data_IF_720349143480
#
_entry.id   IF_720349143480
#
_cell.length_a   1.000
_cell.length_b   1.000
_cell.length_c   1.000
_cell.angle_alpha   90.00
_cell.angle_beta   90.00
_cell.angle_gamma   90.00
#
_symmetry.space_group_name_H-M   'P 1'
#
loop_
_entity.id
_entity.type
_entity.pdbx_description
1 polymer ?
#
# COMPACT_ATOMS: atom_id res chain seq x y z
N UNK A 1 16.10 -9.26 -16.92
CA UNK A 1 15.00 -9.12 -16.84
C UNK A 1 14.28 -8.51 -15.61
N UNK A 2 13.21 -7.97 -15.69
CA UNK A 2 12.64 -7.07 -14.69
C UNK A 2 11.88 -8.48 -13.91
N UNK A 3 12.24 -8.35 -12.84
CA UNK A 3 11.33 -9.57 -11.90
C UNK A 3 10.02 -9.13 -12.05
N UNK A 4 9.33 -9.87 -12.86
CA UNK A 4 7.32 -10.40 -12.81
C UNK A 4 7.07 -10.49 -11.09
N UNK A 5 6.46 -9.56 -10.67
CA UNK A 5 5.53 -9.89 -9.74
C UNK A 5 4.34 -9.82 -10.23
N UNK A 6 3.30 -10.50 -8.63
CA UNK A 6 2.39 -11.02 -8.95
C UNK A 6 1.45 -10.52 -7.79
N UNK A 7 -0.04 -10.32 -8.08
CA UNK A 7 -0.34 -9.81 -6.61
C UNK A 7 -1.30 -11.17 -6.57
N UNK A 8 -1.28 -12.12 -5.22
CA UNK A 8 -1.91 -12.97 -5.30
C UNK A 8 -3.14 -12.85 -4.55
N UNK A 9 -3.51 -11.86 -3.90
CA UNK A 9 -4.50 -11.50 -2.62
C UNK A 9 -4.71 -9.94 -2.65
N UNK A 10 -5.38 -9.18 -2.43
CA UNK A 10 -5.92 -8.03 -1.83
C UNK A 10 -7.17 -8.19 -0.46
N UNK A 11 -6.48 -8.09 0.19
CA UNK A 11 -7.13 -7.48 1.23
C UNK A 11 -7.68 -5.55 1.79
N UNK A 12 -8.63 -5.96 1.84
CA UNK A 12 -9.39 -4.22 2.22
C UNK A 12 -10.03 -4.54 4.14
N UNK A 13 -9.35 -3.62 5.04
CA UNK A 13 -9.37 -2.94 5.78
C UNK A 13 -10.94 -2.31 6.56
N UNK A 14 -11.74 -2.63 7.61
CA UNK A 14 -12.39 -1.71 7.63
C UNK A 14 -12.21 -0.21 8.40
N UNK A 15 -10.84 0.09 8.69
CA UNK A 15 -10.06 0.93 9.50
C UNK A 15 -10.48 2.04 8.86
N UNK A 16 -10.81 2.24 7.59
CA UNK A 16 -10.95 3.82 6.67
C UNK A 16 -10.45 3.33 5.40
N UNK A 17 -10.10 2.02 5.43
CA UNK A 17 -9.46 2.30 3.51
C UNK A 17 -8.03 1.22 3.55
N UNK A 18 -7.40 1.12 4.72
CA UNK A 18 -6.10 0.46 4.19
C UNK A 18 -6.49 -0.84 3.58
N UNK A 19 -5.07 -0.87 2.26
CA UNK A 19 -5.34 -2.09 1.63
C UNK A 19 -3.75 -2.70 1.47
N UNK A 20 -4.07 -4.50 1.98
CA UNK A 20 -2.86 -5.02 1.70
C UNK A 20 -2.84 -6.20 0.76
N UNK A 21 -2.02 -5.84 0.50
CA UNK A 21 -1.29 -6.52 -1.13
C UNK A 21 -0.20 -7.54 -0.67
N UNK A 22 -1.25 -9.05 -1.05
CA UNK A 22 0.58 -10.26 -0.74
C UNK A 22 0.87 -10.59 -2.47
N UNK A 23 2.52 -9.95 -2.31
CA UNK A 23 2.80 -10.29 -3.65
C UNK A 23 3.53 -11.58 -3.24
N UNK A 24 3.78 -11.87 -4.91
CA UNK A 24 4.73 -13.30 -4.60
C UNK A 24 5.83 -12.45 -6.03
N UNK A 25 6.98 -13.45 -5.82
CA UNK A 25 7.82 -12.69 -7.06
C UNK A 25 9.14 -13.90 -7.21
N UNK A 26 9.23 -13.86 -8.26
CA UNK A 26 9.93 -15.04 -8.66
C UNK A 26 9.82 -16.69 -8.32
N UNK A 27 8.22 -16.93 -8.35
CA UNK A 27 8.00 -18.43 -7.50
C UNK A 27 8.02 -18.50 -6.10
N UNK A 28 9.30 -17.52 -5.48
CA UNK A 28 9.55 -18.45 -4.53
C UNK A 28 9.55 -17.34 -2.84
N UNK A 29 9.37 -16.60 -3.71
CA UNK A 29 9.57 -15.06 -2.50
C UNK A 29 8.09 -14.68 -2.49
N UNK A 30 7.57 -14.27 -1.02
CA UNK A 30 6.40 -13.51 -0.55
C UNK A 30 6.60 -12.56 -0.01
N UNK A 31 5.81 -11.59 -0.13
CA UNK A 31 5.89 -10.15 0.94
C UNK A 31 4.52 -9.33 0.81
N UNK A 32 4.41 -8.53 1.70
CA UNK A 32 3.00 -7.90 2.06
C UNK A 32 3.93 -6.17 1.51
N UNK A 33 2.77 -5.76 0.59
CA UNK A 33 2.62 -3.84 0.81
C UNK A 33 1.27 -3.80 1.17
N UNK A 34 0.89 -2.85 2.31
CA UNK A 34 0.36 -2.04 2.64
C UNK A 34 0.15 -0.84 2.33
N UNK A 35 -0.75 0.21 2.31
CA UNK A 35 -1.37 1.34 1.85
C UNK A 35 -2.49 1.58 3.25
N UNK A 36 -1.86 2.41 3.53
CA UNK A 36 -2.28 2.41 4.93
C UNK A 36 -3.75 3.55 4.83
N UNK A 37 -5.02 3.62 5.35
CA UNK A 37 -5.75 4.63 4.82
C UNK A 37 -5.49 6.06 4.98
N UNK A 38 -5.90 6.66 4.07
CA UNK A 38 -6.27 8.21 3.37
C UNK A 38 -6.53 9.07 4.69
N UNK A 39 -7.77 8.61 5.26
CA UNK A 39 -8.45 9.51 6.27
C UNK A 39 -7.62 9.17 7.79
N UNK A 40 -8.21 10.93 8.09
CA UNK A 40 -7.75 11.26 9.50
C UNK A 40 -9.01 11.25 10.36
N UNK A 41 -9.05 9.97 10.99
CA UNK A 41 -9.94 9.41 11.99
C UNK A 41 -8.82 10.23 13.30
N UNK A 42 -10.04 11.25 13.72
CA UNK A 42 -9.01 12.08 15.11
C UNK A 42 -8.58 11.34 16.39
N UNK A 43 -7.34 11.67 16.47
CA UNK A 43 -6.33 11.01 17.87
C UNK A 43 -7.05 10.74 18.83
N UNK A 44 -8.18 11.18 18.71
CA UNK A 44 -8.92 10.06 20.64
C UNK A 44 -9.70 9.32 20.13
N UNK A 45 -9.66 8.86 19.20
CA UNK A 45 -10.41 7.13 18.97
C UNK A 45 -9.43 5.99 18.45
N UNK A 46 -8.54 6.58 18.42
CA UNK A 46 -7.40 5.28 18.41
C UNK A 46 -7.21 4.47 19.18
N UNK A 47 -7.91 3.35 19.52
CA UNK A 47 -7.63 2.57 20.33
C UNK A 47 -5.81 2.56 19.92
N UNK A 48 -4.82 1.99 21.09
CA UNK A 48 -3.60 2.18 20.99
C UNK A 48 -2.99 0.86 20.27
N UNK A 49 -3.44 0.14 19.72
CA UNK A 49 -3.51 -1.42 18.80
C UNK A 49 -3.10 -0.90 17.38
N UNK A 50 -3.18 0.14 16.49
CA UNK A 50 -2.46 0.29 15.51
C UNK A 50 -1.41 1.21 15.47
N UNK A 51 -0.65 1.01 15.75
CA UNK A 51 1.19 1.91 15.63
C UNK A 51 0.65 2.55 14.28
N UNK A 52 0.45 2.15 12.65
CA UNK A 52 0.75 3.00 11.73
C UNK A 52 -0.31 4.15 11.51
N UNK A 53 0.41 5.23 11.07
CA UNK A 53 0.27 6.41 10.65
C UNK A 53 -0.61 6.72 9.12
N UNK A 54 -1.72 7.31 9.44
CA UNK A 54 -2.29 7.12 7.85
C UNK A 54 -1.32 7.80 7.00
N UNK A 55 -1.81 7.14 5.80
CA UNK A 55 -1.14 7.63 4.46
C UNK A 55 0.13 7.11 4.92
N UNK A 56 0.65 5.91 5.45
CA UNK A 56 1.88 5.42 5.51
C UNK A 56 2.07 4.01 4.13
N UNK A 57 3.32 3.77 3.72
CA UNK A 57 3.88 2.86 2.84
C UNK A 57 4.02 1.76 4.21
N UNK A 58 3.86 0.88 3.79
CA UNK A 58 4.33 -0.64 4.91
C UNK A 58 4.31 -1.46 3.89
N UNK A 59 5.91 -2.46 4.21
CA UNK A 59 6.19 -3.16 3.31
C UNK A 59 7.20 -4.29 4.70
N UNK A 60 6.21 -5.72 4.61
CA UNK A 60 6.62 -6.54 5.70
C UNK A 60 6.59 -5.62 6.82
N UNK A 61 5.39 -5.25 7.43
CA UNK A 61 5.06 -4.70 8.82
C UNK A 61 6.20 -3.75 8.99
N UNK A 62 7.06 -3.38 8.24
CA UNK A 62 8.01 -2.42 7.62
C UNK A 62 7.58 -1.17 7.19
N UNK A 63 7.27 0.19 7.98
CA UNK A 63 7.14 1.60 7.53
C UNK A 63 8.05 1.91 6.66
N UNK A 64 7.98 2.01 5.36
CA UNK A 64 9.03 2.68 4.39
C UNK A 64 9.11 4.24 4.91
N UNK A 65 10.42 4.51 4.58
CA UNK A 65 10.67 6.05 3.81
C UNK A 65 9.99 6.96 3.43
N UNK A 66 9.66 8.15 3.69
CA UNK A 66 8.78 8.82 2.75
C UNK A 66 9.59 9.02 1.59
N UNK A 67 9.77 9.41 -0.03
CA UNK A 67 10.48 9.46 -0.73
C UNK A 67 11.81 8.45 -1.05
N UNK A 68 12.06 7.40 -0.69
CA UNK A 68 13.04 6.38 -0.39
C UNK A 68 13.35 6.14 -1.86
N UNK A 69 14.76 5.31 -2.27
CA UNK A 69 14.44 4.37 -3.10
C UNK A 69 13.62 2.77 -3.24
N UNK A 70 13.75 2.66 -1.96
CA UNK A 70 12.83 1.12 -1.80
C UNK A 70 11.63 2.00 -2.17
N UNK A 71 11.05 2.84 -1.41
CA UNK A 71 9.65 3.13 -1.81
C UNK A 71 9.13 3.57 -3.09
N UNK A 72 10.25 4.01 -3.93
CA UNK A 72 10.00 4.30 -5.65
C UNK A 72 9.65 3.08 -6.31
N UNK A 73 10.81 2.22 -5.88
CA UNK A 73 10.64 0.69 -6.23
C UNK A 73 9.76 -0.22 -5.95
N UNK A 74 9.08 -0.38 -5.22
CA UNK A 74 7.68 -0.76 -4.44
C UNK A 74 6.60 -0.29 -5.37
N UNK A 75 6.50 0.74 -5.37
CA UNK A 75 5.14 1.68 -6.10
C UNK A 75 5.66 1.42 -7.65
N UNK A 76 6.54 1.29 -7.89
CA UNK A 76 7.16 0.82 -9.82
C UNK A 76 6.38 -0.72 -9.74
N UNK A 77 7.18 -1.39 -8.77
CA UNK A 77 6.58 -2.64 -9.17
C UNK A 77 5.56 -3.15 -8.72
N UNK A 78 4.54 -2.63 -8.00
CA UNK A 78 3.09 -2.78 -7.81
C UNK A 78 2.36 -1.85 -9.38
N UNK A 79 2.73 -1.22 -9.60
CA UNK A 79 1.81 -0.42 -10.54
C UNK A 79 2.33 -1.46 -12.35
N UNK A 80 3.18 -2.70 -12.14
CA UNK A 80 3.68 -3.08 -13.31
C UNK A 80 2.93 -5.03 -12.96
N UNK A 81 2.67 -4.60 -11.87
CA UNK A 81 2.33 -6.47 -11.16
C UNK A 81 1.34 -6.86 -12.09
N UNK A 82 0.99 -8.24 -12.29
CA UNK A 82 -0.21 -8.84 -12.34
C UNK A 82 -0.84 -9.24 -11.75
N UNK A 83 -2.15 -9.93 -12.17
CA UNK A 83 -3.18 -10.46 -10.83
C UNK A 83 -3.03 -11.86 -10.84
N UNK A 84 -2.90 -12.82 -10.00
CA UNK A 84 -2.48 -14.26 -9.59
C UNK A 84 -4.03 -14.73 -9.77
N UNK A 85 -3.95 -15.99 -10.02
CA UNK A 85 -5.16 -17.28 -10.51
C UNK A 85 -5.63 -17.36 -9.70
N UNK A 86 -5.86 -16.50 -8.64
CA UNK A 86 -6.86 -16.83 -7.01
C UNK A 86 -7.60 -15.56 -7.44
N UNK A 87 -7.73 -14.22 -7.73
CA UNK A 87 -8.27 -13.29 -7.85
C UNK A 87 -9.23 -13.41 -9.37
N UNK A 88 -10.80 -13.31 -9.31
CA UNK A 88 -11.35 -13.58 -10.02
C UNK A 88 -11.33 -12.39 -11.41
N UNK A 89 -11.50 -12.84 -12.47
CA UNK A 89 -11.06 -11.47 -13.97
C UNK A 89 -12.48 -10.80 -14.06
N UNK A 90 -13.22 -10.68 -13.24
CA UNK A 90 -14.62 -9.55 -13.03
C UNK A 90 -13.96 -8.69 -11.97
N UNK A 91 -13.10 -9.12 -10.91
CA UNK A 91 -12.71 -8.23 -10.00
C UNK A 91 -11.33 -7.30 -10.36
N UNK A 92 -10.80 -7.98 -11.42
CA UNK A 92 -9.36 -7.33 -11.39
C UNK A 92 -8.89 -5.68 -12.02
N UNK A 93 -10.32 -5.54 -12.89
CA UNK A 93 -10.45 -3.96 -13.19
C UNK A 93 -10.75 -3.41 -12.16
N UNK A 94 -11.72 -3.36 -11.11
CA UNK A 94 -11.91 -2.69 -10.42
C UNK A 94 -10.66 -2.36 -9.21
N UNK A 95 -10.30 -4.04 -8.79
CA UNK A 95 -9.07 -4.13 -7.70
C UNK A 95 -7.97 -3.31 -8.43
N UNK A 96 -7.47 -3.07 -9.60
CA UNK A 96 -6.55 -2.52 -10.40
C UNK A 96 -6.43 -0.89 -10.41
N UNK A 97 -8.11 -0.15 -10.38
CA UNK A 97 -8.52 1.25 -10.13
C UNK A 97 -8.09 1.33 -8.53
N UNK A 98 -8.45 0.79 -7.61
CA UNK A 98 -8.25 1.08 -5.97
C UNK A 98 -6.79 0.61 -5.81
N UNK A 99 -6.04 0.12 -6.45
CA UNK A 99 -4.42 0.32 -6.11
C UNK A 99 -4.12 0.78 -6.94
N UNK A 100 -4.03 1.37 -7.97
CA UNK A 100 -3.23 2.74 -8.60
C UNK A 100 -4.10 3.74 -7.85
N UNK A 101 -4.71 4.06 -7.55
CA UNK A 101 -5.45 5.58 -6.71
C UNK A 101 -4.84 5.33 -5.28
N UNK A 102 -3.99 4.07 -4.84
CA UNK A 102 -3.35 3.59 -3.30
C UNK A 102 -1.77 4.48 -3.95
N UNK A 103 -1.51 4.50 -4.83
CA UNK A 103 -0.26 4.06 -5.35
C UNK A 103 -0.38 5.70 -5.74
N UNK A 104 -1.19 6.02 -6.30
CA UNK A 104 -1.04 7.51 -7.19
C UNK A 104 -1.48 9.03 -5.83
N UNK A 105 -2.39 8.17 -4.67
CA UNK A 105 -2.20 8.69 -3.22
C UNK A 105 -0.77 9.16 -3.17
N UNK A 106 -0.49 7.77 -2.53
CA UNK A 106 1.10 7.72 -1.79
C UNK A 106 2.70 8.79 -2.72
N UNK A 107 2.27 8.65 -4.26
CA UNK A 107 2.88 9.62 -5.23
C UNK A 107 3.15 11.30 -5.00
N UNK A 108 1.27 11.86 -4.60
CA UNK A 108 1.03 12.90 -4.54
C UNK A 108 1.83 13.78 -3.78
N UNK A 109 1.15 14.93 -3.63
CA UNK A 109 2.12 16.10 -2.89
C UNK A 109 0.61 16.06 -1.54
N UNK A 110 -0.42 15.51 -1.46
CA UNK A 110 -1.49 15.24 -0.39
C UNK A 110 -0.79 14.57 0.25
N UNK A 111 0.16 13.17 0.05
CA UNK A 111 0.89 12.29 1.09
C UNK A 111 1.49 12.86 1.58
N UNK A 112 2.61 13.69 1.14
CA UNK A 112 3.40 14.71 2.12
C UNK A 112 2.97 15.77 3.10
N UNK A 113 1.78 15.84 3.11
CA UNK A 113 0.88 16.94 3.40
C UNK A 113 0.56 16.40 4.44
N UNK A 114 0.13 14.93 4.51
CA UNK A 114 -0.60 14.08 5.51
C UNK A 114 0.74 13.54 6.36
N UNK A 115 1.60 13.06 5.51
CA UNK A 115 2.52 13.05 6.68
C UNK A 115 3.18 13.86 7.18
N UNK A 116 3.14 15.13 7.29
CA UNK A 116 3.55 16.22 7.77
C UNK A 116 2.44 16.44 8.92
N UNK A 117 1.24 16.42 8.84
CA UNK A 117 0.32 16.71 9.73
C UNK A 117 0.67 15.75 10.56
N UNK A 118 1.12 14.66 10.90
CA UNK A 118 0.96 13.23 11.73
C UNK A 118 2.82 12.97 11.96
N UNK A 119 3.02 14.21 11.86
CA UNK A 119 4.43 14.68 12.16
C UNK A 119 5.05 13.33 11.46
N UNK A 120 5.47 12.56 10.79
CA UNK A 120 6.35 11.63 9.82
C UNK A 120 7.63 12.38 9.22
N UNK A 121 6.72 13.79 9.13
CA UNK A 121 8.19 14.35 8.04
C UNK A 121 7.87 15.84 9.13
N UNK A 122 9.53 16.30 9.50
CA UNK A 122 9.71 17.69 10.23
C UNK A 122 9.89 18.57 9.05
#
# INVERSE_FOLDING_TARGET
>A
MKNKITIEDVGFWMDGGTITLKIKKNDSFFYEVEFVQKVFLEKSKREIQYKLFPGSLVLNNKELDIRSAVEKEILSEVKTAEFGIKIAESEKNSLSRIILEAVDFVESEEYITVAKKVGRIK
#
